data_IF_342452512135
#
_entry.id   IF_342452512135
#
_cell.length_a   1.000
_cell.length_b   1.000
_cell.length_c   1.000
_cell.angle_alpha   90.00
_cell.angle_beta   90.00
_cell.angle_gamma   90.00
#
_symmetry.space_group_name_H-M   'P 1'
#
loop_
_entity.id
_entity.type
_entity.pdbx_description
1 polymer ?
#
# COMPACT_ATOMS: atom_id res chain seq x y z
N UNK A 1 14.72 6.75 9.80
CA UNK A 1 14.46 6.81 8.52
C UNK A 1 14.67 8.13 7.78
N UNK A 2 16.34 8.26 7.65
CA UNK A 2 16.17 9.27 6.84
C UNK A 2 16.10 9.39 5.29
N UNK A 3 14.91 10.25 4.74
CA UNK A 3 14.46 10.26 3.35
C UNK A 3 12.98 11.17 2.99
N UNK A 4 12.62 11.79 2.33
CA UNK A 4 11.77 12.30 2.18
C UNK A 4 10.80 11.49 1.05
N UNK A 5 9.52 11.77 1.41
CA UNK A 5 8.63 10.96 0.23
C UNK A 5 8.60 11.50 -0.65
N UNK A 6 8.76 10.82 -2.04
CA UNK A 6 8.74 11.10 -3.11
C UNK A 6 7.78 10.46 -3.73
N UNK A 7 7.01 11.33 -5.26
CA UNK A 7 6.17 10.60 -5.92
C UNK A 7 6.27 10.73 -6.96
N UNK A 8 6.06 10.09 -7.83
CA UNK A 8 6.04 10.63 -9.18
C UNK A 8 5.11 11.42 -10.05
N UNK A 9 5.24 12.89 -10.89
CA UNK A 9 4.43 13.52 -10.98
C UNK A 9 4.39 13.69 -12.63
N UNK A 10 3.52 13.37 -13.24
CA UNK A 10 2.95 12.80 -14.52
C UNK A 10 3.12 13.79 -15.22
N UNK A 11 2.73 15.57 -14.81
CA UNK A 11 2.94 16.42 -15.41
C UNK A 11 4.32 17.08 -15.73
N UNK A 12 5.62 16.23 -15.45
CA UNK A 12 6.65 16.65 -16.02
C UNK A 12 7.74 15.17 -15.73
N UNK A 13 7.30 14.45 -15.39
CA UNK A 13 8.24 12.86 -15.72
C UNK A 13 8.36 12.70 -14.71
N UNK A 14 8.98 13.23 -13.61
CA UNK A 14 10.01 13.28 -12.35
C UNK A 14 9.58 12.51 -11.41
N UNK A 15 10.11 12.13 -10.17
CA UNK A 15 9.63 11.78 -8.80
C UNK A 15 9.91 13.17 -8.09
N UNK A 16 9.00 13.95 -7.12
CA UNK A 16 8.62 15.23 -6.59
C UNK A 16 8.66 14.30 -4.82
N UNK A 17 9.57 15.49 -4.53
CA UNK A 17 9.36 15.79 -3.03
C UNK A 17 7.85 16.00 -2.60
N UNK A 18 7.46 15.37 -1.62
CA UNK A 18 5.84 15.77 -0.75
C UNK A 18 6.31 17.18 -0.33
N UNK A 19 5.55 18.45 -0.28
CA UNK A 19 5.86 19.30 0.45
C UNK A 19 6.13 19.05 2.26
N UNK A 20 6.76 19.66 3.01
CA UNK A 20 6.89 18.78 4.40
C UNK A 20 5.89 20.05 5.11
N UNK A 21 5.04 19.38 6.14
CA UNK A 21 4.11 19.83 7.37
C UNK A 21 2.31 18.82 6.98
N UNK A 22 1.54 19.31 7.39
CA UNK A 22 0.22 18.19 6.88
C UNK A 22 0.51 17.85 5.62
N UNK A 23 -0.25 16.78 5.56
CA UNK A 23 -0.56 16.30 4.17
C UNK A 23 -2.24 16.11 3.77
N UNK A 24 -2.67 16.55 2.88
CA UNK A 24 -3.64 16.33 2.58
C UNK A 24 -4.34 15.36 1.31
N UNK A 25 -4.51 13.99 1.63
CA UNK A 25 -4.32 13.43 0.24
C UNK A 25 -6.24 13.33 -0.65
N UNK A 26 -6.46 13.55 -1.44
CA UNK A 26 -7.77 13.25 -1.77
C UNK A 26 -7.69 12.20 -2.92
N UNK A 27 -8.78 11.50 -2.47
CA UNK A 27 -8.89 10.08 -3.44
C UNK A 27 -10.29 10.52 -4.73
N UNK A 28 -9.92 10.17 -5.77
CA UNK A 28 -11.56 10.58 -6.59
C UNK A 28 -11.48 9.03 -7.53
N UNK A 29 -12.93 9.05 -7.95
CA UNK A 29 -13.25 7.98 -8.99
C UNK A 29 -13.84 6.61 -8.27
N UNK A 30 -14.30 5.50 -9.09
CA UNK A 30 -15.11 4.59 -8.70
C UNK A 30 -13.85 3.44 -8.02
N UNK A 31 -12.91 3.38 -8.76
CA UNK A 31 -11.88 2.34 -8.60
C UNK A 31 -11.25 2.12 -7.10
N UNK A 32 -11.06 0.45 -6.77
CA UNK A 32 -10.62 0.42 -5.43
C UNK A 32 -9.04 0.67 -5.12
N UNK A 33 -8.75 0.49 -6.46
CA UNK A 33 -6.75 0.58 -6.35
C UNK A 33 -6.60 2.00 -6.05
N UNK A 34 -7.62 3.00 -6.48
CA UNK A 34 -7.17 4.63 -5.83
C UNK A 34 -7.58 4.64 -3.90
N UNK A 35 -8.29 4.35 -3.54
CA UNK A 35 -8.25 3.79 -2.41
C UNK A 35 -7.27 3.25 -1.06
N UNK A 36 -7.40 2.24 -2.11
CA UNK A 36 -5.81 1.07 -1.60
C UNK A 36 -4.49 2.03 -1.67
N UNK A 37 -4.44 2.53 -2.49
CA UNK A 37 -2.76 3.44 -2.71
C UNK A 37 -3.20 4.88 -1.81
N UNK A 38 -4.00 5.35 -1.75
CA UNK A 38 -4.29 6.42 -0.81
C UNK A 38 -3.95 6.00 0.56
N UNK A 39 -4.43 4.57 0.74
CA UNK A 39 -4.45 3.91 2.53
C UNK A 39 -2.99 3.90 2.35
N UNK A 40 -2.23 3.27 1.79
CA UNK A 40 -0.98 2.73 1.51
C UNK A 40 0.03 4.06 2.02
N UNK A 41 -0.65 5.46 0.94
CA UNK A 41 0.47 6.62 0.79
C UNK A 41 0.25 6.98 2.18
N UNK A 42 -1.04 7.65 3.11
CA UNK A 42 -1.30 7.82 3.84
C UNK A 42 -0.96 7.01 4.96
N UNK A 43 -0.39 5.72 5.45
CA UNK A 43 0.21 4.63 5.95
C UNK A 43 2.30 5.31 6.23
N UNK A 44 2.27 5.19 4.73
CA UNK A 44 3.76 5.50 4.76
C UNK A 44 3.80 6.86 5.10
N UNK A 45 3.39 8.27 4.76
CA UNK A 45 3.74 9.61 5.53
C UNK A 45 2.99 9.58 6.79
N UNK A 46 2.17 8.55 7.05
CA UNK A 46 1.60 8.50 8.91
C UNK A 46 2.97 7.93 10.03
N UNK A 47 3.73 6.80 9.54
CA UNK A 47 5.03 6.57 9.82
C UNK A 47 6.22 7.25 10.34
N UNK A 48 5.84 8.49 9.52
CA UNK A 48 6.97 9.64 9.86
C UNK A 48 6.12 10.74 10.70
N UNK A 49 5.15 10.35 11.35
CA UNK A 49 4.79 11.57 12.40
C UNK A 49 4.29 12.76 11.33
N UNK A 50 4.31 12.36 10.40
CA UNK A 50 3.16 13.68 9.24
C UNK A 50 1.64 13.50 9.82
N UNK A 51 1.07 14.64 10.19
CA UNK A 51 -0.58 14.79 10.07
C UNK A 51 -0.95 14.67 9.06
N UNK A 52 -2.05 13.68 8.50
CA UNK A 52 -2.51 12.64 7.31
C UNK A 52 -4.13 13.34 7.16
N UNK A 53 -4.44 13.93 6.83
CA UNK A 53 -6.03 13.91 6.55
C UNK A 53 -6.41 13.51 5.34
N UNK A 54 -7.17 12.28 4.97
CA UNK A 54 -7.66 11.73 3.33
C UNK A 54 -9.34 11.96 3.33
N UNK A 55 -9.41 12.86 2.25
CA UNK A 55 -10.76 12.98 2.01
C UNK A 55 -11.01 12.20 0.45
N UNK A 56 -12.41 12.04 -0.01
CA UNK A 56 -13.32 11.25 -0.89
C UNK A 56 -14.03 12.54 -1.66
N UNK A 57 -14.31 11.93 -3.08
CA UNK A 57 -15.69 12.31 -3.51
C UNK A 57 -15.70 11.59 -4.96
N UNK A 58 -17.00 11.94 -5.41
CA UNK A 58 -17.73 10.77 -6.76
C UNK A 58 -18.09 9.86 -6.35
N UNK A 59 -18.15 8.76 -7.30
CA UNK A 59 -18.42 7.49 -6.96
C UNK A 59 -17.86 6.54 -6.27
N UNK A 60 -18.18 5.50 -5.70
CA UNK A 60 -17.33 4.70 -4.79
C UNK A 60 -17.34 3.35 -5.29
N UNK A 61 -16.11 2.86 -5.42
CA UNK A 61 -15.87 1.46 -5.56
C UNK A 61 -17.53 0.48 -5.30
N UNK A 62 -17.71 -0.49 -6.21
CA UNK A 62 -18.59 -1.57 -6.55
C UNK A 62 -18.20 -2.62 -6.44
N UNK A 63 -17.54 -2.34 -4.57
CA UNK A 63 -16.92 -3.97 -4.08
C UNK A 63 -17.65 -3.93 -2.91
N UNK A 64 -17.18 -4.82 -1.71
CA UNK A 64 -17.65 -5.19 -0.36
C UNK A 64 -17.04 -3.81 0.19
N UNK A 65 -17.37 -3.76 1.72
CA UNK A 65 -17.22 -2.84 2.50
C UNK A 65 -15.63 -2.16 2.43
N UNK A 66 -15.09 -0.82 2.09
CA UNK A 66 -13.42 -0.70 1.87
C UNK A 66 -12.73 -0.85 3.28
N UNK A 67 -13.93 -1.43 4.25
CA UNK A 67 -12.79 -1.84 5.50
C UNK A 67 -12.38 -3.03 5.50
N UNK A 68 -12.94 -4.03 4.32
CA UNK A 68 -12.77 -5.18 4.05
C UNK A 68 -11.36 -5.48 3.72
N UNK A 69 -11.13 -4.48 3.12
CA UNK A 69 -9.64 -4.02 2.11
C UNK A 69 -8.59 -3.33 3.21
N UNK A 70 -8.75 -3.82 4.46
CA UNK A 70 -8.15 -2.94 5.74
C UNK A 70 -7.91 -1.11 5.13
N UNK A 71 -8.81 -0.35 4.26
CA UNK A 71 -8.46 0.61 3.96
C UNK A 71 -9.44 1.18 5.13
N UNK A 72 -8.82 2.43 5.95
CA UNK A 72 -9.41 3.07 7.16
C UNK A 72 -10.14 4.28 6.56
N UNK A 73 -11.00 4.29 7.34
CA UNK A 73 -12.39 5.77 6.89
C UNK A 73 -11.78 6.65 6.37
N UNK A 74 -12.36 7.79 5.18
CA UNK A 74 -12.14 8.81 4.33
C UNK A 74 -13.42 9.40 4.66
N UNK A 75 -12.96 10.51 5.10
CA UNK A 75 -14.30 12.19 5.09
C UNK A 75 -14.33 12.09 3.57
N UNK A 76 -15.99 12.31 3.40
CA UNK A 76 -16.22 13.55 2.63
C UNK A 76 -15.29 14.82 2.02
N UNK A 77 -14.98 14.82 1.38
CA UNK A 77 -14.44 16.38 0.99
C UNK A 77 -14.35 16.72 -0.81
N UNK A 78 -13.29 17.88 -0.69
CA UNK A 78 -13.01 18.67 -1.70
C UNK A 78 -11.72 18.50 -1.96
N UNK A 79 -11.39 18.60 -3.80
CA UNK A 79 -9.63 18.27 -4.00
C UNK A 79 -9.14 19.84 -4.04
N UNK A 80 -9.65 21.02 -3.18
CA UNK A 80 -8.80 22.50 -3.35
C UNK A 80 -7.65 22.57 -2.52
N UNK A 81 -8.29 21.69 -1.45
CA UNK A 81 -6.90 21.88 -0.42
C UNK A 81 -5.80 20.45 0.03
N UNK A 82 -6.51 19.60 -1.19
CA UNK A 82 -5.19 18.75 -1.90
C UNK A 82 -3.78 18.61 -1.97
N UNK A 83 -3.23 18.20 -0.97
CA UNK A 83 -1.79 18.11 -1.54
C UNK A 83 -1.31 17.46 -2.65
N UNK A 84 -1.81 15.97 -2.39
CA UNK A 84 -1.88 14.83 -3.53
C UNK A 84 -3.54 14.49 -3.82
N UNK A 85 -3.51 14.32 -4.86
CA UNK A 85 -5.19 13.64 -5.78
C UNK A 85 -4.22 12.31 -6.00
N UNK A 86 -5.02 11.38 -5.83
CA UNK A 86 -5.46 9.93 -6.36
C UNK A 86 -6.25 10.15 -6.78
N UNK A 87 -6.26 9.46 -8.36
CA UNK A 87 -7.54 9.41 -9.10
C UNK A 87 -7.03 8.22 -9.99
N UNK A 88 -8.24 7.78 -10.93
CA UNK A 88 -7.56 6.59 -11.62
C UNK A 88 -8.12 7.28 -13.22
N UNK A 89 -7.39 6.78 -14.18
CA UNK A 89 -7.64 7.27 -15.62
C UNK A 89 -6.88 8.46 -16.03
N UNK A 90 -7.16 8.96 -17.11
CA UNK A 90 -6.81 10.46 -17.61
C UNK A 90 -8.40 10.97 -17.32
N UNK A 91 -8.03 11.19 -15.75
CA UNK A 91 -9.03 12.67 -15.33
C UNK A 91 -7.59 13.75 -14.54
N UNK A 92 -6.65 13.78 -15.33
CA UNK A 92 -5.19 14.50 -15.39
C UNK A 92 -6.07 16.29 -15.84
N UNK A 93 -7.09 16.53 -16.43
CA UNK A 93 -7.68 17.63 -17.02
C UNK A 93 -8.47 18.33 -15.86
N UNK A 94 -8.67 17.77 -14.59
CA UNK A 94 -9.69 17.93 -14.02
C UNK A 94 -9.37 18.35 -12.39
N UNK A 95 -8.05 18.97 -12.30
CA UNK A 95 -7.08 18.99 -11.14
C UNK A 95 -5.98 20.19 -11.40
N UNK A 96 -6.27 21.25 -10.24
CA UNK A 96 -6.03 22.67 -10.23
C UNK A 96 -4.36 22.63 -10.81
N UNK A 97 -3.47 23.79 -11.36
CA UNK A 97 -1.74 23.85 -11.59
C UNK A 97 -2.04 23.71 -10.12
N UNK A 98 -0.52 23.19 -9.48
CA UNK A 98 -0.06 23.22 -8.55
C UNK A 98 -0.22 22.24 -6.95
N UNK A 99 -1.05 21.30 -7.27
CA UNK A 99 -1.05 20.22 -6.91
C UNK A 99 0.02 19.03 -7.44
N UNK A 100 0.46 18.03 -6.26
CA UNK A 100 1.25 16.97 -6.65
C UNK A 100 0.46 15.88 -7.33
N UNK A 101 0.39 15.20 -8.07
CA UNK A 101 -0.77 13.65 -8.65
C UNK A 101 -0.15 12.87 -8.71
N UNK A 102 -0.72 11.89 -8.13
CA UNK A 102 -0.92 10.09 -7.95
C UNK A 102 -2.00 9.87 -9.14
N UNK A 103 -1.10 10.01 -10.42
CA UNK A 103 -2.42 9.16 -11.92
C UNK A 103 -2.21 7.39 -11.40
N UNK A 104 -3.07 7.12 -11.40
CA UNK A 104 -3.22 5.28 -11.61
C UNK A 104 -3.72 5.44 -12.82
N UNK A 105 -2.52 4.79 -13.83
CA UNK A 105 -2.71 4.65 -15.24
C UNK A 105 -2.66 2.84 -15.26
N UNK A 106 -3.63 2.77 -16.16
CA UNK A 106 -4.75 2.89 -16.79
C UNK A 106 -6.35 2.78 -15.56
N UNK A 107 -7.20 3.52 -16.32
CA UNK A 107 -8.63 2.73 -15.46
C UNK A 107 -8.74 1.68 -15.61
N UNK A 108 -9.58 1.39 -14.57
CA UNK A 108 -8.88 -0.07 -14.20
C UNK A 108 -10.33 -1.04 -14.37
N UNK A 109 -10.16 -2.63 -14.48
CA UNK A 109 -11.32 -3.13 -14.93
C UNK A 109 -11.29 -3.58 -13.14
N UNK A 110 -12.87 -3.79 -12.75
CA UNK A 110 -13.50 -4.03 -11.73
C UNK A 110 -13.14 -5.63 -11.28
N UNK A 111 -12.94 -5.67 -9.85
CA UNK A 111 -12.01 -6.71 -9.44
C UNK A 111 -13.39 -7.91 -9.39
N UNK A 112 -12.68 -9.02 -9.17
CA UNK A 112 -13.83 -10.49 -9.20
C UNK A 112 -14.22 -10.05 -7.74
N UNK A 113 -15.76 -9.95 -7.98
CA UNK A 113 -16.78 -10.08 -6.72
C UNK A 113 -16.68 -10.91 -5.64
N UNK A 114 -15.71 -12.36 -6.14
CA UNK A 114 -16.02 -13.43 -4.82
C UNK A 114 -14.14 -13.71 -4.41
N UNK A 115 -13.85 -12.35 -4.92
CA UNK A 115 -11.79 -12.77 -4.74
C UNK A 115 -12.05 -12.59 -2.70
N UNK A 116 -11.40 -12.98 -2.17
CA UNK A 116 -10.69 -12.41 -1.13
C UNK A 116 -10.03 -11.16 -0.67
N UNK A 117 -10.81 -10.17 -0.28
CA UNK A 117 -10.04 -8.65 -0.27
C UNK A 117 -8.63 -8.90 0.28
N UNK A 118 -7.73 -9.53 1.18
CA UNK A 118 -6.61 -9.76 1.38
C UNK A 118 -5.63 -9.66 0.00
N UNK A 119 -6.09 -10.62 -0.39
CA UNK A 119 -5.57 -11.28 -1.55
C UNK A 119 -5.99 -10.35 -2.92
N UNK A 120 -7.08 -9.32 -3.21
CA UNK A 120 -7.50 -8.54 -4.28
C UNK A 120 -5.87 -7.01 -3.51
N UNK A 121 -6.28 -6.77 -2.59
CA UNK A 121 -5.57 -6.02 -1.85
C UNK A 121 -3.64 -6.17 -1.66
N UNK A 122 -3.43 -7.53 -1.86
CA UNK A 122 -1.74 -7.92 -1.81
C UNK A 122 -1.58 -8.00 -3.89
N UNK A 123 -2.42 -8.48 -4.65
CA UNK A 123 -2.09 -8.17 -5.87
C UNK A 123 -2.35 -6.67 -6.36
N UNK A 124 -3.27 -5.44 -5.81
CA UNK A 124 -2.94 -3.85 -6.36
C UNK A 124 -1.42 -3.74 -5.70
N UNK A 125 -1.29 -4.19 -4.59
CA UNK A 125 0.59 -3.64 -3.97
C UNK A 125 1.58 -4.52 -4.81
N UNK A 126 1.44 -5.45 -5.17
CA UNK A 126 2.18 -6.56 -6.01
C UNK A 126 2.51 -5.51 -7.60
N UNK A 127 1.72 -4.81 -8.04
CA UNK A 127 1.62 -3.81 -9.01
C UNK A 127 1.64 -2.71 -9.10
N UNK A 128 3.00 -1.96 -9.47
CA UNK A 128 3.45 -0.76 -9.55
C UNK A 128 1.99 0.04 -9.87
N UNK A 129 1.74 1.20 -9.23
CA UNK A 129 0.74 1.87 -9.49
C UNK A 129 0.61 2.57 -10.15
N UNK A 130 1.54 2.87 -11.43
CA UNK A 130 1.89 3.36 -12.50
C UNK A 130 1.33 2.24 -13.66
N UNK A 131 1.39 1.18 -13.57
CA UNK A 131 1.59 0.14 -14.42
C UNK A 131 -0.10 -0.48 -14.58
N UNK A 132 -0.56 -1.30 -15.61
CA UNK A 132 -2.04 -2.04 -16.09
C UNK A 132 -1.60 -3.36 -14.95
N UNK A 133 -3.00 -3.42 -14.43
CA UNK A 133 -2.89 -4.53 -13.19
C UNK A 133 -3.85 -5.62 -13.91
N UNK A 134 -3.68 -6.77 -14.78
CA UNK A 134 -4.08 -7.89 -14.98
C UNK A 134 -4.58 -8.98 -13.68
N UNK A 135 -5.52 -8.87 -13.64
CA UNK A 135 -6.53 -9.20 -12.37
C UNK A 135 -5.90 -10.97 -12.68
N UNK A 136 -6.04 -11.60 -13.64
CA UNK A 136 -6.59 -13.02 -13.88
C UNK A 136 -4.88 -13.68 -13.81
N UNK A 137 -4.16 -12.94 -14.41
CA UNK A 137 -2.96 -12.95 -13.75
C UNK A 137 -1.88 -13.07 -12.34
N UNK A 138 -2.42 -12.15 -11.53
CA UNK A 138 -1.89 -11.27 -10.41
C UNK A 138 -2.50 -12.23 -9.47
N UNK A 139 -3.95 -13.06 -9.29
CA UNK A 139 -4.33 -13.39 -8.22
C UNK A 139 -3.81 -14.45 -7.79
N UNK A 140 -3.80 -15.58 -8.51
CA UNK A 140 -3.32 -16.90 -7.96
C UNK A 140 -1.51 -16.58 -7.37
N UNK A 141 -0.89 -15.88 -7.62
CA UNK A 141 0.38 -15.45 -7.11
C UNK A 141 -0.08 -14.61 -5.71
N UNK A 142 -1.02 -13.63 -6.01
CA UNK A 142 -1.09 -13.21 -4.29
C UNK A 142 -1.83 -13.95 -3.71
N UNK A 143 -2.29 -15.17 -3.72
CA UNK A 143 -3.17 -15.98 -3.12
C UNK A 143 -2.23 -17.12 -2.35
N UNK A 144 -1.56 -16.96 -3.26
CA UNK A 144 -0.40 -18.36 -2.79
C UNK A 144 0.68 -17.56 -1.87
N UNK A 145 0.87 -17.14 -1.92
CA UNK A 145 1.96 -15.95 -1.18
C UNK A 145 1.32 -15.57 -0.12
N UNK A 146 0.24 -15.23 0.12
CA UNK A 146 -0.48 -14.49 1.00
C UNK A 146 -0.75 -16.04 1.95
N UNK A 147 -1.13 -16.79 1.50
CA UNK A 147 -1.12 -18.20 2.36
C UNK A 147 0.22 -18.53 2.87
N UNK A 148 1.40 -18.53 1.84
CA UNK A 148 2.73 -18.99 2.92
C UNK A 148 2.70 -17.92 3.57
N UNK A 149 2.95 -16.64 3.51
CA UNK A 149 2.92 -15.56 4.74
C UNK A 149 2.46 -15.55 5.68
N UNK A 150 0.99 -16.07 5.78
CA UNK A 150 0.40 -16.22 6.97
C UNK A 150 0.94 -17.45 7.90
N UNK A 151 1.09 -18.68 6.86
CA UNK A 151 1.52 -19.67 7.28
C UNK A 151 3.17 -20.11 7.96
N UNK A 152 3.89 -19.36 7.70
CA UNK A 152 4.93 -18.89 7.87
C UNK A 152 5.09 -17.60 9.38
N UNK A 153 4.55 -16.55 9.67
CA UNK A 153 3.63 -15.76 10.49
C UNK A 153 3.80 -17.08 11.90
N UNK A 154 2.17 -17.68 11.79
CA UNK A 154 2.14 -18.75 12.40
C UNK A 154 3.28 -19.56 13.15
N UNK A 155 4.33 -20.26 12.22
CA UNK A 155 5.60 -20.62 12.35
C UNK A 155 6.25 -20.47 13.50
N UNK A 156 6.52 -18.48 13.03
CA UNK A 156 7.06 -17.79 13.48
C UNK A 156 6.87 -17.44 14.86
N UNK A 157 5.91 -17.07 15.13
CA UNK A 157 5.44 -16.93 16.54
C UNK A 157 5.27 -17.92 17.34
N UNK A 158 5.52 -19.20 17.36
CA UNK A 158 6.30 -20.36 18.20
C UNK A 158 6.97 -19.97 18.93
N UNK A 159 8.14 -19.22 18.22
CA UNK A 159 9.96 -19.24 18.40
C UNK A 159 10.14 -17.97 19.36
N UNK A 160 10.87 -18.14 19.67
CA UNK A 160 11.52 -16.90 21.27
C UNK A 160 11.52 -15.70 20.42
N UNK A 161 10.39 -14.76 21.15
CA UNK A 161 10.60 -13.33 19.88
C UNK A 161 11.72 -12.32 20.40
N UNK A 162 12.68 -11.91 19.33
CA UNK A 162 13.67 -11.50 18.90
C UNK A 162 13.25 -9.88 18.73
N UNK A 163 14.23 -8.85 18.74
CA UNK A 163 13.79 -7.30 17.72
C UNK A 163 13.97 -7.96 16.39
N UNK A 164 13.11 -6.97 15.87
CA UNK A 164 12.82 -6.73 14.34
C UNK A 164 14.30 -6.45 14.07
N UNK A 165 14.45 -7.12 12.61
CA UNK A 165 15.63 -6.95 11.30
C UNK A 165 15.57 -5.10 11.09
N UNK A 166 16.60 -4.21 11.45
CA UNK A 166 16.39 -2.83 11.30
C UNK A 166 17.01 -2.60 9.84
N UNK A 167 17.44 -3.87 9.10
CA UNK A 167 18.09 -3.40 7.87
C UNK A 167 16.55 -3.61 6.78
N UNK A 168 16.62 -5.19 6.84
CA UNK A 168 15.20 -5.49 6.37
C UNK A 168 14.14 -4.68 6.52
N UNK A 169 13.69 -3.91 7.40
CA UNK A 169 13.01 -3.20 8.07
C UNK A 169 13.05 -1.45 6.93
N UNK A 170 14.52 -0.89 7.12
CA UNK A 170 14.33 0.06 6.19
C UNK A 170 14.72 -0.19 5.25
N UNK A 171 14.86 -0.95 4.53
CA UNK A 171 15.42 -1.47 2.85
C UNK A 171 13.36 -1.45 2.00
N UNK A 172 12.40 -1.61 3.24
CA UNK A 172 11.40 -2.11 2.68
C UNK A 172 10.35 -0.55 2.60
N UNK A 173 10.74 0.46 3.79
CA UNK A 173 10.77 1.58 4.08
C UNK A 173 10.95 2.57 2.93
N UNK A 174 12.43 2.46 2.67
CA UNK A 174 12.97 3.27 1.89
C UNK A 174 12.14 2.90 0.21
N UNK A 175 12.25 1.56 -0.52
CA UNK A 175 11.09 1.46 -1.51
C UNK A 175 9.91 2.14 -0.88
N UNK A 176 9.12 1.97 -0.16
CA UNK A 176 8.09 2.34 -0.22
C UNK A 176 7.69 4.17 -0.10
N UNK A 177 8.84 4.99 0.48
CA UNK A 177 9.13 5.79 -0.08
C UNK A 177 9.92 6.51 -1.37
N UNK A 178 10.21 5.64 -2.11
CA UNK A 178 10.37 6.31 -3.06
C UNK A 178 9.32 5.91 -4.04
N UNK A 179 8.88 6.70 -4.57
CA UNK A 179 7.41 6.45 -5.45
C UNK A 179 6.19 5.55 -5.24
N UNK A 180 5.97 4.99 -3.69
CA UNK A 180 5.31 4.00 -3.17
C UNK A 180 6.07 2.46 -4.15
N UNK A 181 7.10 2.18 -3.86
CA UNK A 181 7.54 1.02 -4.49
C UNK A 181 6.87 -0.40 -3.98
N UNK A 182 5.72 -0.53 -3.46
CA UNK A 182 5.02 -1.32 -3.33
C UNK A 182 5.36 -2.79 -3.70
N UNK A 183 5.95 -3.17 -4.86
CA UNK A 183 6.79 -4.26 -5.20
C UNK A 183 8.01 -4.32 -4.57
N UNK A 184 8.73 -3.75 -5.20
CA UNK A 184 10.64 -3.54 -3.83
C UNK A 184 10.01 -3.94 -2.66
N UNK A 185 9.22 -2.96 -2.06
CA UNK A 185 9.39 -3.68 -0.29
C UNK A 185 8.55 -4.95 -0.15
N UNK A 186 7.41 -5.05 -0.95
CA UNK A 186 7.17 -7.19 -0.86
C UNK A 186 8.42 -7.87 -1.34
N UNK A 187 9.16 -7.30 -2.14
CA UNK A 187 10.39 -8.29 -2.58
C UNK A 187 11.45 -8.26 -1.13
N UNK A 188 11.62 -7.26 -1.21
CA UNK A 188 12.08 -6.94 0.58
C UNK A 188 12.03 -8.17 1.67
N UNK A 189 10.80 -8.41 1.79
CA UNK A 189 9.87 -8.88 2.88
C UNK A 189 9.87 -10.82 2.51
N UNK A 190 10.27 -11.35 0.38
CA UNK A 190 10.57 -12.17 0.48
C UNK A 190 11.92 -13.08 0.81
N UNK A 191 12.72 -11.31 0.73
CA UNK A 191 14.23 -12.14 0.63
C UNK A 191 14.17 -12.22 2.18
N UNK A 192 13.59 -11.98 3.21
CA UNK A 192 13.72 -11.75 4.70
C UNK A 192 12.99 -13.25 4.87
N UNK A 193 12.36 -13.46 4.55
CA UNK A 193 11.09 -14.69 4.91
C UNK A 193 12.41 -16.01 4.30
N UNK A 194 13.19 -15.58 3.22
CA UNK A 194 13.91 -17.16 2.43
C UNK A 194 15.81 -17.03 3.09
N UNK A 195 15.76 -15.92 3.60
CA UNK A 195 16.90 -15.21 4.85
C UNK A 195 17.27 -16.40 5.97
N UNK A 196 17.78 -17.38 5.75
CA UNK A 196 18.44 -18.45 6.80
C UNK A 196 19.77 -17.84 8.10
N UNK A 197 20.05 -16.18 7.99
CA UNK A 197 20.92 -15.85 8.39
C UNK A 197 19.88 -15.31 9.85
N UNK A 198 18.54 -14.13 9.18
CA UNK A 198 17.52 -14.08 10.39
C UNK A 198 17.00 -15.15 11.13
N UNK A 199 17.15 -14.96 12.53
CA UNK A 199 15.82 -15.46 13.07
C UNK A 199 14.62 -15.52 13.01
N UNK A 200 13.84 -16.44 13.86
CA UNK A 200 12.57 -16.74 13.09
C UNK A 200 11.30 -15.72 14.29
N UNK A 201 12.19 -15.19 15.09
CA UNK A 201 11.50 -14.74 16.20
C UNK A 201 11.34 -12.72 15.36
N UNK A 202 12.70 -12.77 14.55
CA UNK A 202 12.98 -11.17 13.91
C UNK A 202 12.66 -10.96 12.81
N UNK A 203 12.39 -12.22 12.21
CA UNK A 203 11.18 -12.22 10.63
C UNK A 203 10.10 -12.12 11.24
N UNK A 204 9.39 -12.65 12.45
CA UNK A 204 7.66 -12.10 12.75
C UNK A 204 8.09 -11.02 12.96
N UNK A 205 8.77 -10.15 13.89
CA UNK A 205 8.14 -8.65 14.84
C UNK A 205 9.13 -7.72 13.00
N UNK A 206 9.56 -8.21 12.37
CA UNK A 206 9.46 -7.74 10.76
C UNK A 206 8.68 -7.27 10.11
N UNK A 207 8.30 -8.36 9.85
CA UNK A 207 6.86 -9.11 9.43
C UNK A 207 5.59 -8.08 10.00
N UNK A 208 5.55 -7.85 11.38
CA UNK A 208 4.58 -7.38 12.22
C UNK A 208 4.43 -5.79 11.75
N UNK A 209 5.63 -5.40 11.63
CA UNK A 209 6.01 -4.14 11.63
C UNK A 209 6.00 -3.61 10.34
N UNK A 210 6.00 -4.09 8.99
CA UNK A 210 5.71 -3.97 7.92
C UNK A 210 4.12 -3.74 7.43
N UNK A 211 3.62 -5.13 7.84
CA UNK A 211 1.99 -4.90 7.84
C UNK A 211 1.54 -3.66 8.62
N UNK A 212 1.59 -3.43 9.67
CA UNK A 212 0.91 -2.38 9.64
C UNK A 212 0.98 -0.46 8.55
N UNK A 213 1.88 -1.05 7.60
CA UNK A 213 1.90 -0.16 6.54
C UNK A 213 0.85 -1.08 5.10
N UNK A 214 1.12 -2.13 4.97
CA UNK A 214 0.94 -2.83 4.04
C UNK A 214 -0.54 -3.59 3.79
N UNK A 215 -1.27 -3.44 5.25
CA UNK A 215 -2.40 -3.84 5.74
C UNK A 215 -2.97 -5.10 5.39
N UNK A 216 -2.16 -6.27 5.12
CA UNK A 216 -2.41 -7.72 4.87
C UNK A 216 -2.57 -8.57 5.20
N UNK A 217 -2.77 -8.15 7.04
CA UNK A 217 -3.64 -9.04 8.31
C UNK A 217 -2.52 -10.33 7.94
N UNK A 218 -1.72 -10.12 8.03
CA UNK A 218 -0.83 -11.19 7.74
C UNK A 218 -0.82 -12.15 9.86
N UNK A 219 -1.06 -11.69 10.33
CA UNK A 219 -1.71 -12.21 11.78
C UNK A 219 -2.86 -13.17 11.76
N UNK A 220 -3.79 -13.09 10.90
CA UNK A 220 -4.52 -13.46 11.01
C UNK A 220 -5.33 -15.03 11.81
N UNK A 221 -4.17 -15.64 11.04
CA UNK A 221 -3.75 -17.25 11.22
C UNK A 221 -2.90 -18.06 12.37
N UNK A 222 -2.66 -17.02 13.27
CA UNK A 222 -2.28 -17.03 14.23
C UNK A 222 -2.95 -17.82 15.81
N UNK A 223 -2.64 -18.77 16.50
CA UNK A 223 -3.60 -19.25 17.64
C UNK A 223 -4.36 -19.72 16.71
N UNK A 224 -4.77 -20.20 14.92
CA UNK A 224 -5.89 -21.22 14.88
C UNK A 224 -5.44 -22.72 14.30
N UNK A 225 -4.47 -23.07 15.03
CA UNK A 225 -3.51 -24.63 14.75
C UNK A 225 -4.68 -25.44 15.87
#
# INVERSE_FOLDING_TARGET
>A
MDGTLRLYDPGNGRLEELPPGPLHIHVRGPGLRAFVIADLLRRVAGRRRRRVRVTCSGPFPEVRALADFNVLEMEAGETASAQVVVAEGDESNAIQPNTARLLLVPAFEPPPADEDPMTLRLAILHTAYRDPLPWSERLADARARLDRWRALMAEWAESPGRPMDRTYAADAERALTDDLDSPAALAVLEGLAADPAVAPGAKFETFVHLDLVLALDLVRDIGHR
#
